data_IF_588009501556
#
_entry.id   IF_588009501556
#
_cell.length_a   1.000
_cell.length_b   1.000
_cell.length_c   1.000
_cell.angle_alpha   90.00
_cell.angle_beta   90.00
_cell.angle_gamma   90.00
#
_symmetry.space_group_name_H-M   'P 1'
#
loop_
_entity.id
_entity.type
_entity.pdbx_description
1 polymer ?
#
# COMPACT_ATOMS: atom_id res chain seq x y z
N UNK A 1 78.27 26.72 57.74
CA UNK A 1 78.70 25.64 56.75
C UNK A 1 78.26 24.36 57.65
N UNK A 2 77.10 23.79 57.65
CA UNK A 2 76.75 22.39 57.87
C UNK A 2 75.59 21.63 57.47
N UNK A 3 75.95 20.82 57.07
CA UNK A 3 75.34 19.74 55.77
C UNK A 3 74.38 19.04 56.38
N UNK A 4 73.37 19.15 55.43
CA UNK A 4 72.22 17.60 55.01
C UNK A 4 72.23 17.19 56.28
N UNK A 5 70.74 16.34 56.45
CA UNK A 5 70.18 15.38 56.15
C UNK A 5 68.64 15.35 55.97
N UNK A 6 68.64 14.95 54.46
CA UNK A 6 66.89 14.28 54.19
C UNK A 6 66.66 13.00 54.28
N UNK A 7 66.10 12.76 55.33
CA UNK A 7 65.18 10.88 55.44
C UNK A 7 64.58 11.03 54.41
N UNK A 8 64.26 10.40 53.72
CA UNK A 8 63.04 9.62 52.57
C UNK A 8 62.72 8.50 53.43
N UNK A 9 61.39 8.47 53.69
CA UNK A 9 60.41 6.90 53.60
C UNK A 9 58.78 7.90 53.98
N UNK A 10 58.25 6.58 52.48
CA UNK A 10 57.06 6.76 52.01
C UNK A 10 55.90 6.83 52.95
N UNK A 11 54.31 7.66 52.48
CA UNK A 11 53.39 7.69 52.66
C UNK A 11 52.80 6.33 51.74
N UNK A 12 52.49 5.51 52.23
CA UNK A 12 51.89 4.49 51.86
C UNK A 12 50.46 4.93 51.67
N UNK A 13 50.51 5.27 50.18
CA UNK A 13 49.05 5.76 49.45
C UNK A 13 47.85 4.42 49.88
N UNK A 14 47.10 4.55 50.29
CA UNK A 14 45.60 4.03 50.35
C UNK A 14 45.17 4.20 49.00
N UNK A 15 45.37 3.54 47.93
CA UNK A 15 44.29 3.71 46.65
C UNK A 15 43.66 2.19 46.08
N UNK A 16 42.87 2.13 47.48
CA UNK A 16 41.57 0.97 46.77
C UNK A 16 40.67 1.79 47.27
N UNK A 17 39.76 2.60 45.99
CA UNK A 17 38.71 2.65 45.95
C UNK A 17 38.12 3.49 44.58
N UNK A 18 38.75 2.87 43.64
CA UNK A 18 37.92 3.64 42.48
C UNK A 18 37.68 2.55 40.83
N UNK A 19 36.90 1.55 41.05
CA UNK A 19 36.70 0.90 40.39
C UNK A 19 35.28 -0.14 40.35
N UNK A 20 34.47 0.56 41.91
CA UNK A 20 33.54 0.61 41.78
C UNK A 20 32.08 1.34 41.06
N UNK A 21 33.20 2.78 41.14
CA UNK A 21 31.51 3.71 40.13
C UNK A 21 31.55 3.82 39.11
N UNK A 22 32.00 2.17 38.23
CA UNK A 22 31.64 2.49 36.97
C UNK A 22 30.03 0.67 36.28
N UNK A 23 29.92 0.67 37.85
CA UNK A 23 28.61 0.28 38.19
C UNK A 23 27.18 0.64 37.83
N UNK A 24 27.47 1.70 37.50
CA UNK A 24 26.26 2.79 37.24
C UNK A 24 25.59 2.50 35.81
N UNK A 25 25.26 0.86 35.39
CA UNK A 25 24.65 0.50 34.55
C UNK A 25 23.40 1.36 34.70
N UNK A 26 23.07 2.68 34.95
CA UNK A 26 21.85 3.11 34.16
C UNK A 26 21.49 2.38 32.73
N UNK A 27 20.95 0.93 32.63
CA UNK A 27 20.22 0.68 31.53
C UNK A 27 18.79 1.43 32.16
N UNK A 28 18.95 2.61 31.27
CA UNK A 28 17.76 3.75 31.17
C UNK A 28 17.96 4.48 30.06
N UNK A 29 17.63 3.74 28.98
CA UNK A 29 16.61 4.17 27.56
C UNK A 29 16.58 2.77 26.75
N UNK A 30 15.61 2.09 27.30
CA UNK A 30 15.13 1.27 26.42
C UNK A 30 14.46 2.37 25.73
N UNK A 31 14.28 2.75 24.60
CA UNK A 31 14.20 3.92 23.18
C UNK A 31 12.28 4.19 23.60
N UNK A 32 11.89 4.49 23.87
CA UNK A 32 10.38 4.51 24.21
C UNK A 32 10.10 4.38 22.75
N UNK A 33 9.33 3.24 21.93
CA UNK A 33 9.25 2.71 20.34
C UNK A 33 7.77 4.20 20.04
N UNK A 34 8.25 4.89 19.74
CA UNK A 34 7.20 6.10 19.04
C UNK A 34 6.10 5.62 17.65
N UNK A 35 5.23 5.32 18.41
CA UNK A 35 4.40 4.49 17.51
C UNK A 35 3.64 5.65 16.78
N UNK A 36 3.23 5.78 15.47
CA UNK A 36 2.73 6.23 14.39
C UNK A 36 1.59 5.93 14.63
N UNK A 37 -0.08 6.46 14.42
CA UNK A 37 -1.11 6.05 14.17
C UNK A 37 -1.67 6.81 12.65
N UNK A 38 -1.99 5.75 11.92
CA UNK A 38 -3.11 6.24 10.67
C UNK A 38 -4.23 5.86 10.60
N UNK A 39 -5.47 6.55 10.42
CA UNK A 39 -6.45 6.19 9.43
C UNK A 39 -6.44 5.96 8.16
N UNK A 40 -6.12 4.92 7.89
CA UNK A 40 -6.11 4.78 6.27
C UNK A 40 -7.24 4.92 6.18
N UNK A 41 -8.97 5.02 6.44
CA UNK A 41 -10.15 4.89 5.56
C UNK A 41 -10.20 6.37 5.41
N UNK A 42 -10.05 7.52 6.19
CA UNK A 42 -10.04 8.69 6.09
C UNK A 42 -8.72 9.46 5.27
N UNK A 43 -7.35 8.89 5.67
CA UNK A 43 -6.26 8.97 4.47
C UNK A 43 -6.87 9.20 3.04
N UNK A 44 -7.32 7.74 2.68
CA UNK A 44 -7.61 7.13 1.28
C UNK A 44 -8.83 8.30 0.66
N UNK A 45 -9.73 8.48 1.86
CA UNK A 45 -10.77 9.42 1.39
C UNK A 45 -10.43 10.51 0.95
N UNK A 46 -10.00 11.72 2.03
CA UNK A 46 -9.30 12.87 2.29
C UNK A 46 -8.81 13.27 1.43
N UNK A 47 -7.57 12.35 1.00
CA UNK A 47 -6.77 13.10 0.51
C UNK A 47 -7.13 12.79 -1.38
N UNK A 48 -8.67 12.19 -1.62
CA UNK A 48 -8.90 12.32 -2.76
C UNK A 48 -8.39 10.81 -3.60
N UNK A 49 -7.79 10.42 -2.65
CA UNK A 49 -7.69 8.96 -3.80
C UNK A 49 -8.40 7.62 -3.88
N UNK A 50 -9.33 7.91 -3.00
CA UNK A 50 -10.73 7.00 -3.60
C UNK A 50 -11.36 7.77 -4.56
N UNK A 51 -11.55 8.64 -4.44
CA UNK A 51 -12.30 9.60 -5.28
C UNK A 51 -11.44 9.41 -7.02
N UNK A 52 -10.40 9.07 -6.94
CA UNK A 52 -9.40 8.91 -8.49
C UNK A 52 -9.72 7.49 -8.95
N UNK A 53 -9.23 6.37 -8.10
CA UNK A 53 -9.89 5.17 -7.73
C UNK A 53 -11.79 4.71 -8.48
N UNK A 54 -12.27 5.24 -7.99
CA UNK A 54 -13.93 5.57 -8.29
C UNK A 54 -13.88 5.93 -9.42
N UNK A 55 -13.11 7.59 -10.15
CA UNK A 55 -13.42 7.72 -11.30
C UNK A 55 -12.45 7.08 -12.93
N UNK A 56 -11.21 5.78 -12.26
CA UNK A 56 -11.00 4.93 -13.11
C UNK A 56 -11.87 4.11 -13.40
N UNK A 57 -12.40 3.63 -12.03
CA UNK A 57 -13.28 2.00 -11.92
C UNK A 57 -14.41 2.61 -13.12
N UNK A 58 -15.12 3.81 -13.23
CA UNK A 58 -16.26 3.95 -14.14
C UNK A 58 -15.70 4.13 -15.54
N UNK A 59 -14.33 4.48 -15.74
CA UNK A 59 -14.02 4.32 -17.08
C UNK A 59 -14.21 3.11 -17.37
N UNK A 60 -13.23 1.92 -16.48
CA UNK A 60 -13.64 0.35 -16.57
C UNK A 60 -15.10 -0.15 -17.02
N UNK A 61 -15.63 -0.09 -16.07
CA UNK A 61 -17.19 -0.36 -16.23
C UNK A 61 -17.91 0.06 -17.36
N UNK A 62 -17.44 1.32 -18.06
CA UNK A 62 -17.97 1.78 -19.52
C UNK A 62 -17.65 1.13 -20.33
N UNK A 63 -16.19 0.83 -20.48
CA UNK A 63 -15.28 -0.11 -21.64
C UNK A 63 -16.11 -1.84 -21.79
N UNK A 64 -16.26 -2.09 -20.33
CA UNK A 64 -16.81 -3.92 -19.99
C UNK A 64 -18.47 -3.47 -20.45
N UNK A 65 -18.87 -2.36 -20.21
CA UNK A 65 -20.83 -2.17 -20.82
C UNK A 65 -20.63 -2.18 -22.33
N UNK A 66 -19.96 -1.56 -22.74
CA UNK A 66 -19.73 -0.95 -24.11
C UNK A 66 -19.44 -2.61 -24.87
N UNK A 67 -18.35 -3.09 -24.31
CA UNK A 67 -18.64 -4.93 -24.74
C UNK A 67 -19.50 -5.81 -25.12
N UNK A 68 -20.14 -5.84 -23.85
CA UNK A 68 -21.19 -6.42 -23.28
C UNK A 68 -22.33 -6.31 -24.56
N UNK A 69 -22.75 -5.08 -24.48
CA UNK A 69 -23.88 -4.16 -25.32
C UNK A 69 -23.22 -4.57 -27.15
N UNK A 70 -22.14 -4.64 -27.10
CA UNK A 70 -21.67 -4.89 -28.72
C UNK A 70 -22.02 -6.78 -28.59
N UNK A 71 -21.69 -7.90 -28.28
CA UNK A 71 -21.52 -8.89 -27.93
C UNK A 71 -23.30 -9.17 -28.05
N UNK A 72 -24.17 -8.57 -26.73
CA UNK A 72 -25.21 -8.60 -27.51
C UNK A 72 -25.98 -8.59 -29.09
N UNK A 73 -25.32 -7.23 -29.52
CA UNK A 73 -25.92 -7.22 -30.94
C UNK A 73 -25.51 -7.96 -31.67
N UNK A 74 -24.32 -9.12 -31.55
CA UNK A 74 -23.82 -10.12 -32.51
C UNK A 74 -24.74 -10.97 -31.44
N UNK A 75 -25.35 -11.35 -30.45
CA UNK A 75 -26.12 -12.44 -30.33
C UNK A 75 -27.35 -12.51 -31.00
N UNK A 76 -27.66 -11.77 -31.07
CA UNK A 76 -29.28 -11.66 -32.44
C UNK A 76 -28.92 -12.50 -33.76
N UNK A 77 -27.48 -12.66 -33.95
CA UNK A 77 -27.10 -13.28 -35.56
C UNK A 77 -27.17 -14.94 -35.01
N UNK A 78 -27.04 -15.50 -33.84
CA UNK A 78 -26.38 -17.16 -34.06
C UNK A 78 -27.63 -17.74 -33.17
N UNK A 79 -27.53 -18.87 -34.05
CA UNK A 79 -28.64 -19.72 -33.58
C UNK A 79 -28.33 -20.10 -32.10
N UNK A 80 -29.51 -21.00 -31.85
CA UNK A 80 -29.75 -20.85 -29.93
C UNK A 80 -28.94 -21.83 -29.10
N UNK A 81 -28.28 -22.66 -29.83
CA UNK A 81 -27.59 -23.95 -29.20
C UNK A 81 -27.10 -23.80 -28.61
N UNK A 82 -25.68 -22.88 -29.37
CA UNK A 82 -24.68 -22.41 -28.38
C UNK A 82 -24.56 -20.64 -27.62
N UNK A 83 -26.07 -19.94 -27.98
CA UNK A 83 -26.05 -18.94 -27.08
C UNK A 83 -25.77 -18.65 -25.83
N UNK A 84 -25.94 -19.97 -24.94
CA UNK A 84 -26.24 -19.95 -23.48
C UNK A 84 -24.86 -19.59 -23.08
N UNK A 85 -24.36 -20.96 -23.86
CA UNK A 85 -22.63 -21.02 -23.47
C UNK A 85 -21.74 -20.02 -23.28
N UNK A 86 -21.57 -19.63 -24.97
CA UNK A 86 -21.00 -18.55 -25.56
C UNK A 86 -21.66 -16.92 -24.47
N UNK A 87 -22.96 -16.52 -24.10
CA UNK A 87 -23.19 -15.79 -23.14
C UNK A 87 -22.49 -15.98 -21.91
N UNK A 88 -22.49 -17.25 -21.42
CA UNK A 88 -22.04 -17.48 -19.69
C UNK A 88 -20.27 -17.47 -19.81
N UNK A 89 -19.75 -17.33 -21.11
CA UNK A 89 -18.09 -17.46 -21.26
C UNK A 89 -17.84 -15.80 -21.05
N UNK A 90 -18.58 -15.14 -21.79
CA UNK A 90 -18.36 -13.66 -21.94
C UNK A 90 -19.14 -12.95 -20.38
N UNK A 91 -19.55 -13.38 -19.62
CA UNK A 91 -19.86 -12.83 -18.64
C UNK A 91 -18.89 -13.36 -17.44
N UNK A 92 -18.27 -14.48 -17.75
CA UNK A 92 -17.20 -14.98 -16.76
C UNK A 92 -15.95 -13.83 -17.01
N UNK A 93 -15.87 -13.34 -18.23
CA UNK A 93 -14.63 -13.09 -18.63
C UNK A 93 -14.89 -11.46 -18.08
N UNK A 94 -16.04 -10.99 -18.39
CA UNK A 94 -15.97 -9.42 -17.74
C UNK A 94 -16.29 -9.57 -16.46
N UNK A 95 -16.79 -10.29 -15.81
CA UNK A 95 -16.76 -10.28 -14.06
C UNK A 95 -15.05 -10.65 -13.83
N UNK A 96 -14.47 -11.11 -14.19
CA UNK A 96 -12.53 -11.49 -14.12
C UNK A 96 -11.96 -9.70 -14.17
N UNK A 97 -12.46 -9.93 -14.93
CA UNK A 97 -11.54 -8.14 -15.72
C UNK A 97 -11.84 -7.16 -14.71
N UNK A 98 -12.95 -6.58 -14.36
CA UNK A 98 -13.58 -6.22 -13.42
C UNK A 98 -13.47 -6.46 -12.21
N UNK A 99 -13.11 -7.47 -11.90
CA UNK A 99 -12.03 -8.00 -10.03
C UNK A 99 -10.62 -7.50 -10.26
N UNK A 100 -10.32 -7.96 -11.22
CA UNK A 100 -8.64 -7.34 -11.44
C UNK A 100 -8.28 -5.99 -11.73
N UNK A 101 -9.39 -5.06 -12.28
CA UNK A 101 -8.97 -3.73 -12.30
C UNK A 101 -9.34 -3.03 -11.04
N UNK A 102 -10.53 -3.50 -10.49
CA UNK A 102 -10.79 -3.44 -8.92
C UNK A 102 -9.56 -3.42 -7.51
N UNK A 103 -8.97 -4.79 -7.43
CA UNK A 103 -7.75 -5.01 -6.83
C UNK A 103 -6.92 -4.08 -7.65
N UNK A 104 -6.11 -3.72 -8.80
CA UNK A 104 -5.34 -3.44 -8.63
C UNK A 104 -5.59 -1.70 -8.40
N UNK A 105 -6.29 -1.19 -9.04
CA UNK A 105 -6.70 -0.14 -8.63
C UNK A 105 -6.77 0.41 -7.10
N UNK A 106 -7.49 -0.72 -6.30
CA UNK A 106 -7.37 -0.48 -4.47
C UNK A 106 -5.80 -0.59 -4.06
N UNK A 107 -4.96 -1.70 -4.64
CA UNK A 107 -3.54 -1.59 -4.22
C UNK A 107 -2.56 -0.38 -4.74
N UNK A 108 -2.97 0.08 -6.20
CA UNK A 108 -2.07 1.22 -6.38
C UNK A 108 -2.04 2.47 -5.08
N UNK A 109 -3.51 3.15 -4.54
CA UNK A 109 -3.93 3.81 -4.12
C UNK A 109 -3.73 3.92 -2.42
N UNK A 110 -3.57 2.23 -2.52
CA UNK A 110 -3.51 1.89 -1.09
C UNK A 110 -1.54 2.01 -0.64
N UNK A 111 -0.74 1.72 -2.05
CA UNK A 111 0.46 1.81 -1.80
C UNK A 111 1.02 3.42 -1.80
N UNK A 112 0.32 4.16 -2.45
CA UNK A 112 0.52 5.74 -2.43
C UNK A 112 0.45 6.11 -1.28
N UNK A 113 -1.02 5.72 -0.47
CA UNK A 113 -0.95 6.30 0.95
C UNK A 113 0.12 5.39 1.98
N UNK A 114 0.25 4.37 1.99
CA UNK A 114 1.56 4.12 2.88
C UNK A 114 2.61 4.63 2.74
N UNK A 115 3.20 4.73 1.23
CA UNK A 115 4.46 5.53 1.14
C UNK A 115 4.48 6.93 1.42
N UNK A 116 3.42 7.95 1.72
CA UNK A 116 3.23 8.96 2.37
C UNK A 116 3.62 9.03 3.66
N UNK A 117 2.23 7.83 4.14
CA UNK A 117 3.20 7.75 5.32
C UNK A 117 3.85 7.14 6.41
N UNK A 118 4.98 6.01 5.42
CA UNK A 118 6.34 6.24 5.59
C UNK A 118 7.09 7.53 5.90
N UNK A 119 7.23 8.13 4.76
CA UNK A 119 8.04 9.72 4.72
C UNK A 119 7.10 10.62 5.96
N UNK A 120 6.23 10.92 6.01
CA UNK A 120 5.27 11.29 6.93
C UNK A 120 6.26 11.12 8.27
N UNK A 121 5.99 9.31 8.86
CA UNK A 121 6.39 8.91 9.97
C UNK A 121 8.21 9.14 9.97
N UNK A 122 8.53 8.82 9.10
CA UNK A 122 10.62 8.67 9.00
C UNK A 122 10.47 10.49 9.27
N UNK A 123 10.38 11.57 9.07
CA UNK A 123 9.95 13.05 9.22
C UNK A 123 9.84 13.32 10.74
N UNK A 124 9.07 13.03 11.08
CA UNK A 124 8.58 12.44 12.80
C UNK A 124 9.42 11.62 13.93
N UNK A 125 10.39 10.75 13.33
CA UNK A 125 11.38 10.18 13.96
C UNK A 125 10.13 9.03 14.57
N UNK A 126 8.96 8.61 14.20
CA UNK A 126 8.46 7.69 14.13
C UNK A 126 9.07 6.13 13.82
N UNK A 127 8.82 5.08 14.61
CA UNK A 127 9.39 3.70 14.70
C UNK A 127 8.60 2.96 14.03
N UNK A 128 7.49 2.37 14.47
CA UNK A 128 6.52 1.54 14.35
C UNK A 128 5.21 2.48 13.49
N UNK A 129 4.64 1.97 12.68
CA UNK A 129 3.48 2.44 11.87
C UNK A 129 2.19 1.71 12.22
N UNK A 130 1.29 1.96 12.47
CA UNK A 130 -0.02 1.67 12.53
C UNK A 130 -0.84 1.74 11.69
N UNK A 131 -1.36 0.69 10.70
CA UNK A 131 -2.41 1.04 10.05
C UNK A 131 -3.71 0.14 10.04
N UNK A 132 -4.93 1.24 10.54
CA UNK A 132 -6.18 0.21 11.47
C UNK A 132 -7.13 1.21 11.96
N UNK A 133 -8.22 0.42 12.21
CA UNK A 133 -9.17 1.10 12.72
C UNK A 133 -9.10 1.73 14.14
N UNK A 134 -8.35 0.88 14.99
CA UNK A 134 -8.22 1.47 16.46
C UNK A 134 -7.03 0.63 16.66
N UNK A 135 -6.46 1.73 17.76
CA UNK A 135 -5.52 1.35 19.07
C UNK A 135 -6.43 1.06 20.44
N UNK A 136 -5.96 -0.12 20.72
CA UNK A 136 -6.72 -0.95 22.00
C UNK A 136 -6.53 -0.26 23.37
N UNK A 137 -5.14 0.49 23.44
CA UNK A 137 -4.02 0.93 24.75
C UNK A 137 -3.20 1.40 24.07
N UNK A 138 -2.67 3.17 24.22
CA UNK A 138 -1.07 3.09 23.58
C UNK A 138 -0.92 4.68 24.71
N UNK A 139 -0.65 4.67 25.68
CA UNK A 139 -0.06 5.84 26.13
C UNK A 139 1.10 7.01 25.37
N UNK A 140 1.35 6.45 24.03
CA UNK A 140 2.60 6.93 23.42
C UNK A 140 2.37 6.89 22.38
N UNK A 141 1.72 6.93 21.78
CA UNK A 141 1.41 7.19 20.14
C UNK A 141 1.04 8.49 19.76
N UNK A 142 1.71 8.75 17.95
CA UNK A 142 1.49 9.89 17.89
C UNK A 142 0.48 9.90 16.55
N UNK A 143 -0.55 10.41 15.96
CA UNK A 143 -1.48 10.29 15.09
C UNK A 143 -1.12 11.42 13.85
N UNK A 144 -0.81 10.49 13.09
CA UNK A 144 -0.13 11.75 11.73
C UNK A 144 -1.14 11.77 10.10
N UNK A 145 -2.90 11.08 10.75
CA UNK A 145 -3.58 11.40 9.95
C UNK A 145 -3.59 12.33 8.91
N UNK A 146 -3.67 13.27 9.71
CA UNK A 146 -4.10 14.34 8.69
C UNK A 146 -2.76 15.26 8.23
N UNK A 147 -1.83 14.85 8.37
CA UNK A 147 -0.60 15.20 7.69
C UNK A 147 -0.02 14.14 6.39
N UNK A 148 -0.39 13.19 6.59
CA UNK A 148 -0.40 11.96 5.63
C UNK A 148 -1.48 12.66 4.31
N UNK A 149 -3.07 13.01 4.70
CA UNK A 149 -3.83 13.44 3.95
C UNK A 149 -3.19 15.01 2.99
N UNK A 150 -2.37 15.53 3.69
CA UNK A 150 -1.97 17.01 3.57
C UNK A 150 -0.84 16.56 2.68
N UNK A 151 0.01 15.87 3.06
CA UNK A 151 1.07 15.27 1.78
C UNK A 151 0.31 14.69 0.50
N UNK A 152 -0.61 13.79 0.34
CA UNK A 152 -1.42 13.48 -0.21
C UNK A 152 -2.20 14.34 -1.31
N UNK A 153 -2.27 15.71 -0.60
CA UNK A 153 -3.76 16.62 -1.44
C UNK A 153 -3.18 16.63 -2.99
N UNK A 154 -2.54 16.58 -3.68
CA UNK A 154 -1.97 17.21 -5.39
C UNK A 154 -1.49 15.61 -5.57
N UNK A 155 -1.26 14.74 -5.02
CA UNK A 155 -1.15 13.69 -5.61
C UNK A 155 -2.11 12.48 -6.95
N UNK A 156 -1.23 12.34 -8.06
CA UNK A 156 -2.06 12.10 -8.76
C UNK A 156 -1.99 10.56 -9.13
N UNK A 157 -2.34 9.79 -9.13
CA UNK A 157 -2.26 8.18 -9.35
C UNK A 157 -2.10 7.72 -10.65
N UNK A 158 -1.27 7.02 -10.88
CA UNK A 158 -0.87 6.47 -12.59
C UNK A 158 -1.88 5.14 -12.58
N UNK A 159 -3.14 4.96 -13.16
CA UNK A 159 -3.37 3.76 -12.90
C UNK A 159 -3.05 2.71 -14.23
N UNK A 160 -3.21 2.13 -14.43
CA UNK A 160 -3.57 1.12 -15.37
C UNK A 160 -3.84 1.44 -16.66
N UNK A 161 -3.62 1.08 -18.12
CA UNK A 161 -4.33 1.79 -18.92
C UNK A 161 -5.60 0.80 -19.12
N UNK A 162 -7.11 1.34 -19.95
CA UNK A 162 -8.21 0.67 -19.72
C UNK A 162 -7.95 -0.80 -20.16
N UNK A 163 -8.86 -1.74 -19.65
CA UNK A 163 -8.79 -3.21 -20.70
C UNK A 163 -8.71 -3.05 -22.54
N UNK A 164 -8.40 -3.68 -23.02
CA UNK A 164 -8.55 -3.67 -24.51
C UNK A 164 -9.65 -4.75 -24.90
N UNK A 165 -10.98 -5.14 -25.17
CA UNK A 165 -11.42 -6.45 -25.61
C UNK A 165 -11.72 -6.28 -26.96
N UNK A 166 -11.94 -7.10 -27.75
CA UNK A 166 -12.51 -7.90 -28.84
C UNK A 166 -13.63 -8.21 -28.83
N UNK A 167 -14.49 -7.76 -30.16
CA UNK A 167 -15.33 -8.17 -29.75
C UNK A 167 -15.70 -8.96 -31.27
N UNK A 168 -16.03 -10.39 -31.77
CA UNK A 168 -15.91 -11.11 -32.88
C UNK A 168 -16.91 -12.07 -32.71
N UNK A 169 -17.02 -12.34 -34.13
CA UNK A 169 -17.65 -13.91 -34.45
C UNK A 169 -17.54 -14.62 -34.67
N UNK A 170 -17.42 -16.28 -33.78
CA UNK A 170 -16.77 -17.25 -34.03
C UNK A 170 -16.06 -17.70 -35.87
N UNK A 171 -16.64 -17.61 -36.64
CA UNK A 171 -16.06 -18.01 -37.78
C UNK A 171 -15.13 -17.03 -38.34
N UNK A 172 -15.04 -15.81 -37.56
CA UNK A 172 -14.25 -14.22 -38.15
C UNK A 172 -12.50 -14.37 -36.97
N UNK A 173 -12.88 -15.67 -36.01
CA UNK A 173 -11.83 -15.87 -34.89
C UNK A 173 -10.96 -16.52 -35.52
N UNK A 174 -10.54 -17.44 -36.50
CA UNK A 174 -9.78 -18.20 -36.96
C UNK A 174 -8.32 -17.74 -37.16
N UNK A 175 -8.35 -16.36 -37.21
CA UNK A 175 -6.83 -15.83 -37.58
C UNK A 175 -6.03 -15.37 -36.32
N UNK A 176 -6.72 -15.72 -35.16
CA UNK A 176 -5.91 -15.10 -33.77
C UNK A 176 -6.07 -16.49 -32.69
N UNK A 177 -5.51 -17.47 -32.71
CA UNK A 177 -5.66 -18.71 -32.02
C UNK A 177 -5.76 -18.67 -30.21
N UNK A 178 -7.22 -18.85 -30.46
CA UNK A 178 -7.54 -18.86 -28.60
C UNK A 178 -9.06 -19.66 -28.95
N UNK A 179 -9.37 -20.57 -29.09
CA UNK A 179 -10.34 -21.65 -29.35
C UNK A 179 -11.58 -21.05 -28.25
N UNK A 180 -12.93 -21.34 -28.74
CA UNK A 180 -13.97 -21.41 -27.95
C UNK A 180 -14.61 -21.04 -26.36
N UNK A 181 -14.14 -19.53 -26.77
CA UNK A 181 -14.38 -18.29 -24.89
C UNK A 181 -14.86 -17.67 -25.52
N UNK A 182 -16.39 -17.07 -25.72
CA UNK A 182 -17.15 -16.08 -25.86
C UNK A 182 -17.03 -15.45 -27.51
N UNK A 183 -17.65 -14.05 -27.76
CA UNK A 183 -17.76 -13.28 -28.60
C UNK A 183 -16.56 -12.04 -28.18
N UNK A 184 -15.96 -11.86 -27.02
CA UNK A 184 -15.34 -11.23 -26.29
C UNK A 184 -14.16 -12.04 -25.30
N UNK A 185 -12.97 -11.26 -26.11
CA UNK A 185 -11.28 -11.73 -25.82
C UNK A 185 -10.89 -10.34 -25.28
N UNK A 186 -9.96 -10.55 -24.76
CA UNK A 186 -8.79 -9.46 -24.14
C UNK A 186 -7.43 -9.56 -25.13
N UNK A 187 -7.29 -8.18 -25.75
CA UNK A 187 -6.09 -8.37 -26.89
C UNK A 187 -4.70 -7.94 -25.57
#
# INVERSE_FOLDING_TARGET
MLISKINKSKPFRITVFLVVAFLYGCDINGSEQRIGYIDMKAVLTESGLSQQEKMHLEQVGRVLKSADDEAEALYKKIETDKLKELRKNDQLLLQEVWRLAQQSARNLITNEAIKAAKVTGEKKGLQIMHYGPLILSSEHHTDITDQVVAALKDTRVKFEPLPRLLIALPENAEKNQQVASGLISIK
#
